data_IF_513748294379
#
_entry.id   IF_513748294379
#
_cell.length_a   1.000
_cell.length_b   1.000
_cell.length_c   1.000
_cell.angle_alpha   90.00
_cell.angle_beta   90.00
_cell.angle_gamma   90.00
#
_symmetry.space_group_name_H-M   'P 1'
#
loop_
_entity.id
_entity.type
_entity.pdbx_description
1 polymer ?
#
# COMPACT_ATOMS: atom_id res chain seq x y z
N UNK A 1 60.69 -6.57 -1.74
CA UNK A 1 59.76 -6.80 -1.65
C UNK A 1 58.81 -6.42 -0.22
N UNK A 2 60.32 -6.18 1.24
CA UNK A 2 59.72 -5.80 2.15
C UNK A 2 58.97 -4.10 2.04
N UNK A 3 59.25 -3.31 0.62
CA UNK A 3 58.67 -2.30 0.79
C UNK A 3 57.62 -1.82 0.25
N UNK A 4 56.72 -2.87 -0.27
CA UNK A 4 55.58 -3.26 -0.73
C UNK A 4 54.43 -3.19 0.22
N UNK A 5 54.85 -4.22 0.97
CA UNK A 5 54.06 -4.71 2.12
C UNK A 5 53.87 -3.55 2.95
N UNK A 6 55.43 -2.78 3.26
CA UNK A 6 55.11 -1.63 4.43
C UNK A 6 53.91 -0.30 3.27
N UNK A 7 54.11 0.00 2.34
CA UNK A 7 53.54 0.99 1.80
C UNK A 7 51.70 0.12 1.74
N UNK A 8 51.49 -0.84 1.46
CA UNK A 8 50.21 -1.55 1.57
C UNK A 8 49.52 -1.08 2.45
N UNK A 9 50.36 -1.39 3.93
CA UNK A 9 49.85 -1.53 5.31
C UNK A 9 49.74 0.00 5.71
N UNK A 10 50.47 1.07 5.38
CA UNK A 10 50.40 2.11 5.58
C UNK A 10 49.41 3.04 4.96
N UNK A 11 48.98 2.97 3.91
CA UNK A 11 47.81 3.06 2.86
C UNK A 11 46.79 2.22 3.19
N UNK A 12 46.58 1.49 3.77
CA UNK A 12 45.14 1.04 4.39
C UNK A 12 45.00 1.52 5.75
N UNK A 13 46.07 1.76 6.75
CA UNK A 13 46.07 2.53 7.57
C UNK A 13 45.44 3.55 7.33
N UNK A 14 45.75 4.68 6.25
CA UNK A 14 45.35 5.90 6.16
C UNK A 14 44.38 6.00 6.17
N UNK A 15 43.81 4.79 4.83
CA UNK A 15 42.54 4.78 4.42
C UNK A 15 41.52 4.87 5.65
N UNK A 16 41.66 4.00 6.56
CA UNK A 16 41.30 3.28 7.95
C UNK A 16 40.44 4.54 8.81
N UNK A 17 41.52 5.64 8.80
CA UNK A 17 42.01 6.47 10.23
C UNK A 17 41.29 8.03 9.40
N UNK A 18 41.20 8.11 7.58
CA UNK A 18 40.70 8.58 7.22
C UNK A 18 38.91 8.37 7.22
N UNK A 19 38.72 7.37 7.07
CA UNK A 19 37.11 6.62 7.59
C UNK A 19 36.89 7.30 8.83
N UNK A 20 37.40 6.86 10.02
CA UNK A 20 37.34 7.29 11.52
C UNK A 20 36.92 8.76 12.00
N UNK A 21 37.78 9.62 11.00
CA UNK A 21 37.55 11.16 11.22
C UNK A 21 36.62 12.10 10.00
N UNK A 22 36.08 10.79 9.19
CA UNK A 22 35.04 11.71 8.19
C UNK A 22 34.33 12.64 8.49
N UNK A 23 33.97 13.58 8.23
CA UNK A 23 33.00 14.93 8.89
C UNK A 23 31.88 13.99 8.13
N UNK A 24 30.99 14.10 9.13
CA UNK A 24 29.53 13.05 8.30
C UNK A 24 28.66 13.75 7.54
N UNK A 25 28.06 13.08 6.18
CA UNK A 25 27.18 13.45 5.05
C UNK A 25 26.26 14.41 6.04
N UNK A 26 25.56 15.63 5.29
CA UNK A 26 24.60 16.26 5.73
C UNK A 26 23.09 15.17 6.11
N UNK A 27 22.70 14.62 6.79
CA UNK A 27 21.26 13.85 6.86
C UNK A 27 20.15 14.49 7.02
N UNK A 28 19.06 14.24 6.74
CA UNK A 28 17.62 14.69 7.14
C UNK A 28 16.99 13.58 7.66
N UNK A 29 16.11 13.44 8.86
CA UNK A 29 15.50 12.35 9.49
C UNK A 29 14.06 13.33 9.60
N UNK A 30 13.29 12.60 9.07
CA UNK A 30 11.77 13.33 9.17
C UNK A 30 10.76 11.74 9.94
N UNK A 31 10.12 12.31 10.89
CA UNK A 31 8.93 11.92 11.24
C UNK A 31 7.60 12.55 11.35
N UNK A 32 6.59 11.74 10.98
CA UNK A 32 5.30 12.05 11.02
C UNK A 32 4.73 11.27 12.34
N UNK A 33 3.22 11.85 12.81
CA UNK A 33 2.50 11.44 13.64
C UNK A 33 1.40 12.37 13.40
N UNK A 34 0.22 11.40 13.14
CA UNK A 34 -1.14 11.91 12.40
C UNK A 34 -2.10 12.43 13.72
N UNK A 35 -2.28 13.50 13.60
CA UNK A 35 -3.19 14.26 14.98
C UNK A 35 -4.29 13.63 14.39
N UNK A 36 -5.07 13.62 13.68
CA UNK A 36 -6.56 13.69 12.68
C UNK A 36 -6.65 13.81 11.55
N UNK A 37 -7.87 14.17 11.52
CA UNK A 37 -8.88 14.87 10.13
C UNK A 37 -10.10 15.47 10.44
N UNK A 38 -10.35 15.97 9.28
CA UNK A 38 -12.37 16.76 9.15
C UNK A 38 -12.21 15.91 7.70
N UNK A 39 -13.40 16.55 7.25
CA UNK A 39 -14.01 15.77 5.91
C UNK A 39 -13.04 15.98 4.80
N UNK A 40 -12.39 17.06 4.63
CA UNK A 40 -11.31 17.34 3.43
C UNK A 40 -10.24 17.29 3.69
N UNK A 41 -9.69 17.48 5.21
CA UNK A 41 -7.78 17.59 5.07
C UNK A 41 -7.54 16.40 6.54
N UNK A 42 -6.35 16.04 6.67
CA UNK A 42 -5.70 15.28 7.76
C UNK A 42 -4.31 16.15 8.08
N UNK A 43 -4.22 16.06 9.48
CA UNK A 43 -3.43 16.76 10.10
C UNK A 43 -2.01 16.36 10.67
N UNK A 44 -0.77 16.32 10.93
CA UNK A 44 0.08 15.68 11.45
C UNK A 44 0.78 16.70 11.76
N UNK A 45 1.61 16.37 13.02
CA UNK A 45 3.06 16.77 13.27
C UNK A 45 4.01 16.00 12.35
N UNK A 46 5.39 17.03 11.65
CA UNK A 46 6.22 17.17 10.74
C UNK A 46 7.29 17.20 12.23
N UNK A 47 8.63 16.38 12.26
CA UNK A 47 9.31 16.48 13.41
C UNK A 47 10.66 16.40 12.10
N UNK A 48 11.21 17.62 12.23
CA UNK A 48 12.41 17.26 11.31
C UNK A 48 13.47 17.31 11.88
N UNK A 49 14.48 16.84 12.10
CA UNK A 49 16.21 17.24 12.44
C UNK A 49 17.16 16.88 10.89
N UNK A 50 17.62 18.43 11.25
CA UNK A 50 18.80 18.86 9.70
C UNK A 50 20.04 18.27 10.03
N UNK A 51 21.08 17.91 9.76
CA UNK A 51 22.45 17.66 9.93
C UNK A 51 22.85 18.15 9.18
N UNK A 52 24.08 18.96 9.25
CA UNK A 52 24.96 19.85 8.35
C UNK A 52 26.09 19.21 7.60
N UNK A 53 25.89 17.94 8.01
CA UNK A 53 26.86 17.59 8.30
C UNK A 53 28.27 18.06 9.02
N UNK A 54 27.75 18.07 10.32
CA UNK A 54 28.73 18.13 11.21
C UNK A 54 28.47 17.49 12.60
N UNK A 55 28.96 16.69 13.48
CA UNK A 55 28.93 16.11 14.23
C UNK A 55 28.72 17.14 15.55
N UNK A 56 28.39 18.26 15.58
CA UNK A 56 28.63 19.17 16.29
C UNK A 56 27.41 20.25 16.32
N UNK A 57 26.41 20.24 15.24
CA UNK A 57 25.46 20.74 15.14
C UNK A 57 23.88 19.97 14.82
N UNK A 58 23.06 20.61 14.97
CA UNK A 58 21.81 20.13 14.19
C UNK A 58 20.68 20.93 14.63
N UNK A 59 19.37 20.56 13.89
CA UNK A 59 18.45 21.74 13.94
C UNK A 59 17.15 20.86 14.11
N UNK A 60 16.91 21.27 14.88
CA UNK A 60 15.27 20.67 15.04
C UNK A 60 14.11 21.29 14.63
N UNK A 61 13.07 20.85 13.98
CA UNK A 61 11.86 21.46 13.23
C UNK A 61 10.29 20.87 13.63
N UNK A 62 9.86 21.17 14.51
CA UNK A 62 8.39 20.79 14.67
C UNK A 62 7.30 21.30 13.98
N UNK A 63 6.94 21.03 12.91
CA UNK A 63 5.68 21.42 12.26
C UNK A 63 3.84 21.05 12.25
N UNK A 64 3.12 21.65 11.66
CA UNK A 64 2.08 21.23 11.71
C UNK A 64 1.65 21.49 10.47
N UNK A 65 1.32 20.27 9.72
CA UNK A 65 1.08 20.11 8.26
C UNK A 65 -0.53 19.76 7.95
N UNK A 66 -0.80 19.91 6.93
CA UNK A 66 -2.13 19.90 6.65
C UNK A 66 -2.27 19.65 4.96
N UNK A 67 -2.72 17.93 4.72
CA UNK A 67 -2.69 17.89 3.83
C UNK A 67 -3.99 17.30 3.24
N UNK A 68 -4.55 17.30 2.06
CA UNK A 68 -6.00 17.23 1.47
C UNK A 68 -6.13 15.36 1.65
N UNK A 69 -6.84 15.38 1.69
CA UNK A 69 -7.32 13.51 1.84
C UNK A 69 -7.38 13.25 0.74
N UNK A 70 -8.04 13.68 -0.40
CA UNK A 70 -8.56 13.15 -2.04
C UNK A 70 -7.12 12.90 -2.62
N UNK A 71 -6.38 13.90 -2.55
CA UNK A 71 -5.10 14.17 -2.97
C UNK A 71 -3.38 13.42 -2.43
N UNK A 72 -3.93 13.45 -0.60
CA UNK A 72 -2.32 13.65 -0.27
C UNK A 72 -1.74 14.44 0.16
N UNK A 73 -1.91 15.52 -1.44
CA UNK A 73 -0.90 16.89 -1.14
C UNK A 73 -0.98 17.82 0.03
N UNK A 74 0.26 18.29 0.37
CA UNK A 74 0.36 19.48 1.08
C UNK A 74 -0.34 21.08 1.17
N UNK A 75 -0.99 21.13 1.96
CA UNK A 75 -1.78 22.58 1.52
C UNK A 75 -0.90 23.59 2.21
N UNK A 76 -0.88 23.05 3.71
CA UNK A 76 0.04 24.28 4.62
C UNK A 76 0.79 23.63 5.51
N UNK A 77 1.94 24.23 5.74
CA UNK A 77 2.97 23.88 6.80
C UNK A 77 3.31 24.93 7.83
N UNK A 78 2.82 24.72 8.99
CA UNK A 78 2.76 26.04 9.69
C UNK A 78 4.24 25.63 10.63
N UNK A 79 5.38 25.98 10.96
CA UNK A 79 6.56 26.23 12.40
C UNK A 79 5.84 26.31 13.33
N UNK A 80 6.08 24.93 14.60
CA UNK A 80 5.21 25.68 16.10
C UNK A 80 6.25 26.05 16.78
N UNK A 81 7.42 25.04 16.42
CA UNK A 81 8.95 25.35 17.07
C UNK A 81 10.50 24.87 16.00
N UNK A 82 11.36 25.97 16.54
CA UNK A 82 12.09 25.37 15.64
C UNK A 82 13.77 25.80 16.96
N UNK A 83 14.38 24.68 16.99
CA UNK A 83 15.48 25.05 17.73
C UNK A 83 17.01 23.86 17.06
N UNK A 84 17.95 25.43 17.34
CA UNK A 84 19.45 24.81 16.97
C UNK A 84 19.85 24.51 18.34
N UNK A 85 20.75 23.38 18.19
CA UNK A 85 21.63 22.37 19.32
C UNK A 85 23.03 22.43 18.61
N UNK A 86 24.10 23.25 19.45
CA UNK A 86 25.51 23.36 19.15
C UNK A 86 26.11 22.99 19.98
N UNK A 87 26.99 22.09 19.90
CA UNK A 87 28.46 21.59 20.45
C UNK A 87 29.43 22.47 20.43
N UNK A 88 29.75 23.33 21.22
CA UNK A 88 31.10 24.28 21.06
C UNK A 88 32.10 24.43 21.30
N UNK A 89 32.15 23.33 21.93
CA UNK A 89 33.27 23.28 22.61
C UNK A 89 33.74 21.80 22.33
N UNK A 90 32.95 20.90 21.76
CA UNK A 90 33.10 19.84 21.41
C UNK A 90 33.56 18.88 22.14
N UNK A 91 33.43 18.94 24.03
CA UNK A 91 32.97 18.11 25.05
C UNK A 91 32.05 17.60 25.03
N UNK A 92 30.89 17.63 24.38
CA UNK A 92 29.56 16.80 24.76
C UNK A 92 28.50 17.84 25.19
N UNK A 93 29.09 19.05 25.78
CA UNK A 93 28.26 20.42 26.07
C UNK A 93 27.20 21.02 25.24
N UNK A 94 26.19 20.20 24.69
CA UNK A 94 25.00 20.84 24.04
C UNK A 94 24.43 22.07 24.40
N UNK A 95 24.79 23.06 23.74
CA UNK A 95 23.52 24.22 24.10
C UNK A 95 22.23 24.24 22.94
N UNK A 96 21.10 24.52 23.66
CA UNK A 96 19.97 24.63 22.28
C UNK A 96 19.80 26.25 22.82
N UNK A 97 18.98 27.09 20.92
CA UNK A 97 18.91 28.29 20.83
C UNK A 97 17.54 28.00 20.32
N UNK A 98 16.31 28.78 20.83
CA UNK A 98 15.11 28.73 20.01
C UNK A 98 15.22 29.65 19.09
N UNK A 99 14.79 29.43 18.02
CA UNK A 99 14.95 30.42 16.45
C UNK A 99 13.76 30.94 16.31
N UNK A 100 12.41 30.46 17.04
CA UNK A 100 11.31 30.72 17.01
C UNK A 100 10.88 31.94 18.04
N UNK A 101 10.52 33.15 17.57
CA UNK A 101 9.68 34.36 18.93
C UNK A 101 8.51 34.41 19.27
N UNK A 102 8.04 33.63 17.97
CA UNK A 102 6.51 33.68 18.14
C UNK A 102 5.32 32.90 18.86
N UNK A 103 4.81 32.56 19.51
CA UNK A 103 4.31 31.63 20.06
C UNK A 103 3.48 30.87 18.96
N UNK A 104 3.01 29.89 19.13
CA UNK A 104 1.77 29.36 18.07
C UNK A 104 0.68 29.01 19.23
N UNK A 105 -0.79 29.14 19.19
CA UNK A 105 -2.18 28.74 19.40
C UNK A 105 -2.29 27.91 19.00
N UNK A 106 -2.13 26.53 19.66
CA UNK A 106 -2.49 25.04 19.29
C UNK A 106 -4.08 24.97 19.22
N UNK A 107 -4.26 25.81 20.46
CA UNK A 107 -6.02 24.93 20.73
C UNK A 107 -6.97 25.57 19.58
N UNK A 108 -6.35 27.34 19.63
CA UNK A 108 -7.15 27.92 18.45
C UNK A 108 -6.81 26.99 16.78
N UNK A 109 -5.74 26.68 16.58
CA UNK A 109 -5.37 26.19 15.75
C UNK A 109 -6.43 25.02 14.97
N UNK A 110 -6.29 24.27 16.34
CA UNK A 110 -7.44 22.64 16.21
C UNK A 110 -8.76 23.12 16.47
N UNK A 111 -9.49 24.27 16.95
CA UNK A 111 -10.93 24.81 16.98
C UNK A 111 -10.48 25.12 15.72
N UNK A 112 -10.29 26.00 14.82
CA UNK A 112 -10.51 26.74 13.97
C UNK A 112 -10.80 25.74 12.35
N UNK A 113 -9.55 24.80 12.83
CA UNK A 113 -9.43 23.70 11.67
C UNK A 113 -10.60 22.21 12.06
N UNK A 114 -11.29 22.14 13.27
CA UNK A 114 -12.15 21.14 13.19
C UNK A 114 -11.35 19.55 13.62
N UNK A 115 -10.61 19.37 14.12
CA UNK A 115 -9.98 18.14 14.10
C UNK A 115 -10.64 17.02 15.25
N UNK A 116 -10.87 16.16 14.05
CA UNK A 116 -11.27 14.93 15.05
C UNK A 116 -10.29 13.94 15.04
N UNK A 117 -9.79 13.35 16.48
CA UNK A 117 -8.00 12.70 16.57
C UNK A 117 -8.59 11.55 16.02
N UNK A 118 -7.44 11.34 15.08
CA UNK A 118 -7.43 9.98 14.73
C UNK A 118 -6.98 8.96 15.90
N UNK A 119 -7.31 7.69 15.74
CA UNK A 119 -7.61 6.33 16.56
C UNK A 119 -6.22 5.46 15.82
N UNK A 120 -5.51 4.68 16.60
CA UNK A 120 -4.80 3.78 16.66
C UNK A 120 -5.66 2.44 15.57
N UNK A 121 -5.71 1.98 14.22
CA UNK A 121 -6.41 0.74 13.77
C UNK A 121 -5.84 -0.48 13.94
N UNK A 122 -6.46 -1.45 13.96
CA UNK A 122 -5.68 -3.00 14.15
C UNK A 122 -5.24 -3.34 12.94
N UNK A 123 -3.98 -3.21 13.04
CA UNK A 123 -3.59 -4.12 11.65
C UNK A 123 -4.14 -5.32 10.88
N UNK A 124 -4.48 -6.20 12.00
CA UNK A 124 -5.19 -7.51 11.67
C UNK A 124 -6.35 -7.54 11.10
N UNK A 125 -7.56 -6.70 11.96
CA UNK A 125 -8.77 -6.38 10.77
C UNK A 125 -8.95 -5.47 9.68
N UNK A 126 -7.66 -4.22 9.37
CA UNK A 126 -7.61 -4.19 8.26
C UNK A 126 -7.22 -4.88 7.00
N UNK A 127 -6.20 -5.49 7.13
CA UNK A 127 -6.02 -6.85 6.30
C UNK A 127 -5.25 -5.85 4.90
N UNK A 128 -4.66 -4.59 5.39
CA UNK A 128 -3.95 -4.12 4.21
C UNK A 128 -2.42 -4.33 4.51
N UNK A 129 -1.61 -4.87 2.82
CA UNK A 129 -0.49 -5.76 2.83
C UNK A 129 0.20 -4.40 1.77
N UNK A 130 1.55 -4.50 2.01
CA UNK A 130 2.33 -3.96 1.13
C UNK A 130 2.93 -5.41 0.45
N UNK A 131 3.06 -4.88 -1.04
CA UNK A 131 3.01 -5.81 -2.18
C UNK A 131 4.53 -5.30 -3.38
N UNK A 132 5.14 -5.40 -3.89
CA UNK A 132 5.61 -5.32 -4.87
C UNK A 132 5.03 -4.23 -5.82
N UNK A 133 4.11 -4.11 -6.16
CA UNK A 133 3.20 -3.17 -6.95
C UNK A 133 2.04 -2.59 -6.01
N UNK A 134 2.32 -2.35 -5.02
CA UNK A 134 1.67 -1.33 -4.41
C UNK A 134 1.16 -1.74 -2.99
N UNK A 135 -0.13 -1.34 -2.48
CA UNK A 135 -0.81 -1.75 -1.54
C UNK A 135 -2.00 -2.33 -1.89
N UNK A 136 -2.39 -3.99 -1.31
CA UNK A 136 -3.48 -4.64 -0.95
C UNK A 136 -4.44 -4.75 0.13
N UNK A 137 -5.64 -5.11 -0.31
CA UNK A 137 -6.53 -5.94 0.73
C UNK A 137 -6.20 -7.18 0.40
N UNK A 138 -6.20 -8.10 1.21
CA UNK A 138 -5.95 -9.57 1.62
C UNK A 138 -7.17 -10.01 1.81
N UNK A 139 -7.56 -10.87 0.87
CA UNK A 139 -8.58 -11.60 1.63
C UNK A 139 -8.09 -13.33 1.48
N UNK A 140 -9.44 -14.23 2.15
CA UNK A 140 -8.93 -15.41 2.53
C UNK A 140 -7.93 -16.09 1.27
N UNK A 141 -8.36 -15.82 0.38
CA UNK A 141 -7.70 -16.59 -1.07
C UNK A 141 -7.17 -15.37 -2.22
N UNK A 142 -7.99 -14.50 -2.28
CA UNK A 142 -7.32 -13.41 -3.10
C UNK A 142 -6.77 -11.88 -2.63
N UNK A 143 -6.26 -11.28 -3.36
CA UNK A 143 -5.76 -9.85 -3.04
C UNK A 143 -6.62 -8.76 -3.83
N UNK A 144 -6.61 -7.73 -3.45
CA UNK A 144 -7.69 -6.78 -4.21
C UNK A 144 -6.41 -5.24 -4.28
N UNK A 145 -6.60 -4.59 -5.29
CA UNK A 145 -5.46 -3.80 -5.17
C UNK A 145 -6.08 -2.19 -4.40
N UNK A 146 -5.52 -1.75 -3.71
CA UNK A 146 -5.76 -0.18 -2.67
C UNK A 146 -5.46 0.60 -3.51
N UNK A 147 -4.13 0.71 -3.73
CA UNK A 147 -3.18 1.75 -4.34
C UNK A 147 -2.00 1.10 -5.41
N UNK A 148 -1.70 1.42 -6.64
CA UNK A 148 -0.54 0.91 -7.73
C UNK A 148 0.34 2.02 -6.87
N UNK A 149 1.74 0.81 -6.95
CA UNK A 149 3.04 1.11 -6.68
C UNK A 149 3.32 2.83 -7.34
N UNK A 150 2.50 3.09 -8.95
CA UNK A 150 2.66 4.77 -9.31
C UNK A 150 2.51 5.53 -8.41
N UNK A 151 0.74 5.24 -8.22
CA UNK A 151 0.11 6.03 -7.52
C UNK A 151 0.74 6.07 -5.99
N UNK A 152 1.68 5.38 -5.42
CA UNK A 152 1.94 5.46 -4.19
C UNK A 152 3.93 6.87 -4.16
N UNK A 153 4.61 6.17 -5.30
CA UNK A 153 5.02 6.97 -5.84
C UNK A 153 5.05 8.39 -5.69
N UNK A 154 3.86 8.71 -6.96
CA UNK A 154 3.16 9.84 -7.20
C UNK A 154 3.05 10.89 -5.81
N UNK A 155 3.35 10.36 -4.23
CA UNK A 155 2.82 10.71 -3.02
C UNK A 155 3.94 10.69 -2.37
N UNK A 156 4.40 9.82 -2.16
CA UNK A 156 6.05 9.21 -1.48
C UNK A 156 6.74 9.01 -2.37
N UNK A 157 8.03 9.97 -2.59
CA UNK A 157 8.77 9.37 -4.12
C UNK A 157 9.94 8.51 -3.44
N UNK A 158 10.17 8.62 -2.85
CA UNK A 158 11.07 7.98 -2.08
C UNK A 158 10.36 6.27 -1.69
N UNK A 159 8.84 5.74 -2.24
CA UNK A 159 8.87 4.54 -1.71
C UNK A 159 9.34 3.28 -2.75
N UNK A 160 9.54 2.71 -2.02
CA UNK A 160 10.75 1.56 -2.38
C UNK A 160 10.25 0.16 -1.46
N UNK A 161 11.08 -1.20 -2.49
CA UNK A 161 10.73 -2.25 -1.54
C UNK A 161 10.80 -2.36 -0.02
N UNK A 162 11.67 -1.78 0.13
CA UNK A 162 12.45 -2.02 2.17
C UNK A 162 11.23 -1.00 2.80
N UNK A 163 10.63 -0.31 1.82
CA UNK A 163 9.57 0.83 3.12
C UNK A 163 8.56 0.21 3.38
N UNK A 164 8.14 -0.09 4.96
CA UNK A 164 8.03 -0.55 5.59
C UNK A 164 6.30 0.26 6.53
N UNK A 165 4.93 -0.58 6.72
CA UNK A 165 4.06 -0.18 7.35
C UNK A 165 4.43 0.22 9.02
N UNK A 166 4.81 2.10 9.45
CA UNK A 166 4.54 2.03 10.73
C UNK A 166 3.81 1.63 11.58
N UNK A 167 2.55 2.00 11.23
CA UNK A 167 1.29 2.48 12.03
C UNK A 167 -0.16 2.19 10.97
N UNK A 168 -1.59 2.29 11.66
CA UNK A 168 -2.22 2.34 10.85
C UNK A 168 -3.15 3.18 11.29
N UNK A 169 -4.02 3.95 11.42
CA UNK A 169 -4.60 4.65 11.85
C UNK A 169 -6.15 4.54 10.86
N UNK A 170 -7.38 5.15 11.83
CA UNK A 170 -9.05 5.01 11.15
C UNK A 170 -9.60 6.57 11.69
N UNK A 171 -10.12 7.26 10.95
CA UNK A 171 -10.75 8.56 11.37
C UNK A 171 -11.24 8.74 9.74
N UNK A 172 -12.78 9.15 9.90
CA UNK A 172 -14.15 9.54 9.48
C UNK A 172 -13.65 8.15 7.99
N UNK A 173 -13.74 7.40 8.41
CA UNK A 173 -14.15 5.82 7.90
C UNK A 173 -12.81 5.81 6.82
N UNK A 174 -11.39 6.60 6.53
CA UNK A 174 -10.48 6.49 5.80
C UNK A 174 -9.55 5.92 6.69
N UNK A 175 -8.49 5.14 5.97
CA UNK A 175 -7.50 4.42 6.55
C UNK A 175 -6.10 5.51 6.16
N UNK A 176 -5.29 5.89 7.46
CA UNK A 176 -4.20 6.34 7.14
C UNK A 176 -3.09 5.74 7.24
N UNK A 177 -2.21 5.26 6.23
CA UNK A 177 -1.12 4.35 6.25
C UNK A 177 0.30 5.07 6.89
N UNK A 178 0.51 4.78 7.87
CA UNK A 178 2.42 5.50 8.15
C UNK A 178 3.29 4.69 7.69
N UNK A 179 4.21 5.14 6.42
CA UNK A 179 5.20 4.80 5.96
C UNK A 179 6.56 5.27 6.35
N UNK A 180 7.47 4.14 6.43
CA UNK A 180 8.74 4.43 6.75
C UNK A 180 9.75 4.32 5.99
N UNK A 181 11.04 4.63 5.87
CA UNK A 181 12.04 3.81 5.05
C UNK A 181 13.35 4.91 5.84
N UNK A 182 14.40 4.19 5.91
CA UNK A 182 15.79 4.52 6.28
C UNK A 182 16.43 3.62 7.23
N UNK A 183 17.58 4.19 7.87
CA UNK A 183 18.33 3.78 8.82
C UNK A 183 17.74 4.05 9.99
N UNK A 184 17.22 3.28 10.97
CA UNK A 184 16.43 3.58 12.25
C UNK A 184 18.04 4.22 13.51
N UNK A 185 19.40 3.31 13.18
CA UNK A 185 20.12 3.15 13.99
C UNK A 185 21.75 3.87 14.17
N UNK A 186 21.41 4.76 12.78
CA UNK A 186 22.64 6.06 12.27
C UNK A 186 22.16 7.27 12.26
N UNK A 187 22.95 8.04 13.48
CA UNK A 187 22.84 9.38 13.16
C UNK A 187 22.84 10.16 11.65
N UNK A 188 23.68 9.33 10.72
CA UNK A 188 24.29 9.92 9.57
C UNK A 188 23.12 9.51 8.35
N UNK A 189 21.90 8.47 8.85
CA UNK A 189 21.07 7.96 8.03
C UNK A 189 19.64 8.83 8.08
N UNK A 190 19.85 9.38 6.09
CA UNK A 190 18.38 9.64 6.17
C UNK A 190 17.26 8.63 6.52
N UNK A 191 16.08 9.26 6.56
CA UNK A 191 15.01 8.60 7.66
C UNK A 191 13.77 9.27 7.26
N UNK A 192 12.73 8.89 6.64
CA UNK A 192 11.57 9.82 6.29
C UNK A 192 10.39 8.58 6.48
N UNK A 193 9.44 9.64 7.06
CA UNK A 193 8.18 8.70 7.43
C UNK A 193 6.94 9.83 6.82
N UNK A 194 5.89 9.41 6.14
CA UNK A 194 4.75 9.79 5.12
C UNK A 194 3.68 8.87 5.41
N UNK A 195 2.16 9.62 5.62
CA UNK A 195 0.96 9.25 5.77
C UNK A 195 0.10 8.69 4.25
N UNK A 196 -0.15 8.18 4.06
CA UNK A 196 -1.02 7.94 2.64
C UNK A 196 -2.42 7.67 2.77
N UNK A 197 -3.04 8.06 2.65
CA UNK A 197 -4.82 7.81 2.35
C UNK A 197 -5.28 7.05 1.92
N UNK A 198 -5.66 5.79 2.42
CA UNK A 198 -7.18 4.77 1.84
C UNK A 198 -8.25 5.22 2.27
N UNK A 199 -9.29 5.81 1.16
CA UNK A 199 -9.88 6.29 1.78
C UNK A 199 -11.23 5.45 1.14
N UNK A 200 -12.60 5.37 2.00
CA UNK A 200 -13.69 4.74 2.52
C UNK A 200 -13.81 3.74 0.60
N UNK A 201 -14.28 4.88 -0.12
CA UNK A 201 -14.56 4.39 -1.28
C UNK A 201 -13.70 3.10 -2.35
N UNK A 202 -12.14 3.48 -1.81
CA UNK A 202 -11.44 2.99 -2.06
C UNK A 202 -11.27 1.48 -1.67
N UNK A 203 -10.69 1.45 -0.18
CA UNK A 203 -11.54 0.41 0.39
C UNK A 203 -12.76 -0.44 0.28
N UNK A 204 -14.00 -0.03 -0.10
CA UNK A 204 -14.67 -0.54 -0.32
C UNK A 204 -14.83 -1.13 -1.37
N UNK A 205 -14.18 -0.24 -2.67
CA UNK A 205 -14.63 -1.77 -3.82
C UNK A 205 -13.32 -2.32 -3.91
N UNK A 206 -12.28 -2.35 -2.93
CA UNK A 206 -11.62 -3.03 -3.15
C UNK A 206 -11.98 -4.37 -2.24
N UNK A 207 -12.59 -4.56 -1.67
CA UNK A 207 -13.56 -5.25 -0.55
C UNK A 207 -14.58 -5.80 -1.26
N UNK A 208 -15.11 -5.23 -1.90
CA UNK A 208 -16.38 -5.71 -3.49
C UNK A 208 -15.43 -6.62 -3.99
N UNK A 209 -14.31 -6.15 -4.74
CA UNK A 209 -13.91 -6.84 -5.87
C UNK A 209 -13.30 -8.73 -5.15
N UNK A 210 -12.93 -8.64 -4.01
CA UNK A 210 -12.64 -9.84 -3.46
C UNK A 210 -13.79 -10.96 -3.04
N UNK A 211 -15.18 -10.24 -2.89
CA UNK A 211 -16.03 -10.53 -2.44
C UNK A 211 -16.62 -11.40 -4.00
N UNK A 212 -16.52 -10.38 -5.32
CA UNK A 212 -16.96 -10.65 -6.17
C UNK A 212 -16.32 -12.10 -6.84
N UNK A 213 -14.98 -12.21 -6.62
CA UNK A 213 -13.68 -12.86 -7.00
C UNK A 213 -13.51 -14.17 -6.30
N UNK A 214 -14.25 -14.46 -5.16
CA UNK A 214 -14.78 -15.32 -4.14
C UNK A 214 -15.70 -16.18 -4.68
N UNK A 215 -16.82 -15.79 -5.60
CA UNK A 215 -17.90 -16.17 -5.80
C UNK A 215 -17.22 -16.92 -7.23
N UNK A 216 -16.99 -18.00 -7.30
CA UNK A 216 -17.30 -18.81 -8.52
C UNK A 216 -18.73 -18.52 -9.28
N UNK A 217 -18.64 -17.93 -10.17
CA UNK A 217 -20.08 -17.75 -11.04
C UNK A 217 -20.71 -19.29 -11.19
N UNK A 218 -21.54 -19.28 -11.42
CA UNK A 218 -22.75 -20.41 -11.77
C UNK A 218 -22.96 -20.48 -13.12
N UNK A 219 -22.50 -21.74 -13.60
CA UNK A 219 -22.71 -22.37 -14.93
C UNK A 219 -23.38 -23.50 -15.43
N UNK A 220 -23.94 -23.91 -16.45
CA UNK A 220 -24.41 -24.80 -17.05
C UNK A 220 -23.82 -25.51 -18.21
N UNK A 221 -23.62 -26.63 -17.19
CA UNK A 221 -22.96 -27.48 -17.87
C UNK A 221 -23.71 -28.50 -18.87
N UNK A 222 -23.69 -28.85 -20.12
CA UNK A 222 -24.81 -29.60 -20.86
C UNK A 222 -23.91 -30.93 -21.33
N UNK A 223 -22.62 -31.20 -20.94
CA UNK A 223 -22.00 -32.55 -21.32
C UNK A 223 -20.43 -32.59 -21.15
N UNK A 224 -20.00 -33.52 -20.84
CA UNK A 224 -18.39 -34.12 -20.49
C UNK A 224 -18.58 -35.30 -21.69
N UNK A 225 -18.02 -34.92 -23.09
CA UNK A 225 -16.92 -35.91 -23.81
C UNK A 225 -16.07 -36.32 -23.43
N UNK A 226 -16.07 -37.67 -24.49
CA UNK A 226 -14.66 -38.38 -23.90
C UNK A 226 -13.84 -37.91 -25.46
N UNK A 227 -14.34 -37.49 -26.64
CA UNK A 227 -13.84 -36.83 -27.14
C UNK A 227 -14.24 -35.19 -28.21
N UNK A 228 -13.31 -34.88 -28.56
CA UNK A 228 -13.24 -33.35 -28.54
C UNK A 228 -14.52 -32.87 -29.67
N UNK A 229 -14.33 -33.88 -30.69
CA UNK A 229 -14.93 -33.50 -31.86
C UNK A 229 -16.67 -33.87 -31.59
N UNK A 230 -17.40 -34.54 -30.61
CA UNK A 230 -18.38 -35.01 -29.83
C UNK A 230 -18.96 -33.52 -29.17
N UNK A 231 -17.83 -32.99 -28.52
CA UNK A 231 -18.34 -31.35 -28.31
C UNK A 231 -18.28 -30.55 -29.03
N UNK A 232 -17.68 -30.70 -30.21
CA UNK A 232 -17.89 -29.90 -31.46
C UNK A 232 -19.20 -29.44 -31.60
N UNK A 233 -19.52 -31.16 -32.15
CA UNK A 233 -21.41 -31.20 -32.36
C UNK A 233 -21.98 -30.78 -31.25
N UNK A 234 -22.01 -30.98 -30.19
CA UNK A 234 -22.60 -30.87 -28.93
C UNK A 234 -22.98 -29.25 -29.21
N UNK A 235 -21.91 -28.35 -29.23
CA UNK A 235 -21.91 -27.15 -29.30
C UNK A 235 -22.46 -26.29 -30.13
N UNK A 236 -22.11 -27.07 -32.19
CA UNK A 236 -23.20 -26.66 -33.00
C UNK A 236 -24.71 -26.84 -32.81
N UNK A 237 -24.64 -28.16 -31.93
CA UNK A 237 -25.90 -28.05 -31.78
C UNK A 237 -27.05 -27.12 -31.11
N UNK A 238 -26.32 -26.86 -29.90
CA UNK A 238 -26.28 -25.57 -28.85
C UNK A 238 -26.56 -24.25 -29.72
N UNK A 239 -25.63 -23.60 -30.52
CA UNK A 239 -25.46 -22.97 -31.58
C UNK A 239 -26.94 -22.27 -32.24
N UNK A 240 -27.02 -23.69 -32.86
CA UNK A 240 -28.33 -23.67 -34.08
C UNK A 240 -30.22 -23.66 -33.02
N UNK A 241 -29.62 -23.37 -31.86
CA UNK A 241 -30.73 -23.09 -30.72
C UNK A 241 -30.75 -21.75 -30.23
N UNK A 242 -29.68 -21.12 -30.77
CA UNK A 242 -29.05 -19.49 -30.22
C UNK A 242 -28.64 -19.45 -28.49
N UNK A 243 -28.53 -20.65 -28.33
CA UNK A 243 -27.67 -20.78 -27.20
C UNK A 243 -25.79 -20.76 -27.36
N UNK A 244 -25.15 -19.88 -26.84
CA UNK A 244 -23.31 -19.87 -26.94
C UNK A 244 -23.02 -20.64 -25.82
N UNK A 245 -21.58 -21.45 -26.36
CA UNK A 245 -21.12 -22.27 -25.24
C UNK A 245 -19.71 -22.77 -25.32
N UNK A 246 -18.84 -22.56 -24.50
CA UNK A 246 -17.35 -23.13 -24.70
C UNK A 246 -17.05 -24.44 -24.13
N UNK A 247 -16.32 -25.02 -24.80
CA UNK A 247 -15.35 -26.03 -24.99
C UNK A 247 -14.24 -25.96 -24.13
N UNK A 248 -13.88 -26.63 -22.50
CA UNK A 248 -13.15 -26.87 -21.67
C UNK A 248 -12.56 -28.40 -21.41
N UNK A 249 -11.56 -28.56 -21.48
CA UNK A 249 -11.34 -30.12 -21.41
C UNK A 249 -10.80 -30.02 -19.84
N UNK A 250 -11.37 -31.37 -19.18
CA UNK A 250 -11.32 -31.69 -18.13
C UNK A 250 -10.36 -32.67 -17.54
N UNK A 251 -9.34 -32.26 -17.04
CA UNK A 251 -8.15 -33.48 -16.88
C UNK A 251 -8.56 -34.38 -16.04
N UNK A 252 -9.09 -33.70 -14.59
CA UNK A 252 -9.42 -35.35 -13.85
C UNK A 252 -10.61 -35.83 -14.21
N UNK A 253 -11.44 -35.73 -15.13
CA UNK A 253 -13.02 -36.40 -15.81
C UNK A 253 -12.15 -36.92 -16.96
N UNK A 254 -11.12 -36.84 -17.89
CA UNK A 254 -10.62 -36.54 -18.70
C UNK A 254 -11.56 -36.74 -20.43
N UNK A 255 -12.07 -35.40 -20.20
CA UNK A 255 -13.60 -35.27 -21.11
C UNK A 255 -13.23 -34.19 -21.31
N UNK A 256 -13.99 -33.76 -22.44
CA UNK A 256 -14.32 -32.06 -22.84
C UNK A 256 -15.95 -31.82 -22.42
N UNK A 257 -15.91 -30.79 -22.04
CA UNK A 257 -17.20 -30.52 -21.00
C UNK A 257 -17.58 -28.87 -22.02
N UNK A 258 -18.64 -29.09 -22.62
CA UNK A 258 -19.42 -28.01 -23.12
C UNK A 258 -20.46 -27.02 -22.07
N UNK A 259 -19.86 -25.75 -21.91
CA UNK A 259 -20.49 -25.38 -20.70
C UNK A 259 -21.28 -23.87 -21.61
N UNK A 260 -22.17 -23.76 -21.20
CA UNK A 260 -23.57 -22.69 -21.85
C UNK A 260 -22.39 -20.96 -21.37
N UNK A 261 -22.35 -20.38 -22.68
CA UNK A 261 -21.49 -18.85 -21.88
C UNK A 261 -22.63 -17.71 -22.50
N UNK A 262 -22.93 -16.42 -21.24
CA UNK A 262 -21.90 -16.31 -20.43
C UNK A 262 -22.48 -16.95 -18.82
N UNK A 263 -20.95 -17.26 -17.69
CA UNK A 263 -21.24 -17.37 -16.46
C UNK A 263 -22.29 -16.59 -16.24
N UNK A 264 -23.49 -17.25 -15.01
CA UNK A 264 -24.02 -16.65 -14.49
C UNK A 264 -23.85 -16.27 -13.04
N UNK A 265 -24.55 -15.18 -12.15
CA UNK A 265 -24.15 -14.38 -11.29
C UNK A 265 -25.05 -15.58 -9.84
N UNK A 266 -26.45 -15.74 -10.46
CA UNK A 266 -26.26 -16.46 -8.88
C UNK A 266 -27.23 -18.05 -9.68
N UNK A 267 -27.67 -18.69 -8.78
CA UNK A 267 -27.83 -20.47 -9.17
C UNK A 267 -29.16 -20.53 -9.40
N UNK A 268 -29.83 -19.74 -9.28
CA UNK A 268 -31.27 -19.15 -9.76
C UNK A 268 -31.41 -19.19 -11.29
N UNK A 269 -30.75 -17.97 -11.93
CA UNK A 269 -30.63 -17.62 -13.40
C UNK A 269 -30.09 -19.05 -14.00
N UNK A 270 -28.98 -19.86 -13.86
CA UNK A 270 -28.42 -20.62 -13.95
C UNK A 270 -29.74 -22.04 -13.87
N UNK A 271 -30.34 -22.25 -13.04
CA UNK A 271 -31.84 -23.20 -13.10
C UNK A 271 -32.31 -23.05 -13.83
N UNK A 272 -32.74 -21.74 -14.31
CA UNK A 272 -33.60 -20.98 -15.45
C UNK A 272 -32.95 -21.53 -16.53
N UNK A 273 -32.11 -21.03 -16.64
CA UNK A 273 -31.12 -21.53 -17.96
C UNK A 273 -31.23 -22.72 -18.29
N UNK A 274 -31.12 -23.52 -17.23
CA UNK A 274 -31.04 -24.95 -17.63
C UNK A 274 -32.33 -25.85 -17.98
N UNK A 275 -33.16 -25.52 -17.19
CA UNK A 275 -34.84 -25.37 -17.55
C UNK A 275 -35.51 -25.15 -19.27
N UNK A 276 -34.46 -24.24 -19.66
CA UNK A 276 -34.45 -23.59 -21.13
C UNK A 276 -33.84 -24.39 -22.22
N UNK A 277 -33.09 -24.60 -21.35
CA UNK A 277 -32.22 -25.68 -22.30
C UNK A 277 -33.25 -26.78 -22.59
N UNK A 278 -33.38 -27.40 -21.39
CA UNK A 278 -34.42 -28.82 -21.55
C UNK A 278 -35.37 -28.57 -22.29
N UNK A 279 -36.53 -27.76 -22.21
CA UNK A 279 -37.29 -27.17 -22.87
C UNK A 279 -37.49 -27.22 -24.27
N UNK A 280 -36.60 -26.57 -24.88
CA UNK A 280 -35.50 -25.96 -26.10
C UNK A 280 -35.47 -26.76 -26.83
N UNK A 281 -34.37 -27.95 -26.37
CA UNK A 281 -33.85 -29.40 -26.39
C UNK A 281 -33.72 -30.27 -26.46
N UNK A 282 -34.35 -30.32 -25.26
CA UNK A 282 -34.74 -31.86 -24.77
C UNK A 282 -33.60 -32.13 -23.49
N UNK A 283 -32.34 -31.54 -23.57
CA UNK A 283 -31.43 -31.44 -22.95
C UNK A 283 -31.16 -30.96 -21.58
N UNK A 284 -30.47 -32.20 -20.69
CA UNK A 284 -30.40 -31.79 -18.93
C UNK A 284 -29.22 -31.26 -18.84
N UNK A 285 -28.98 -29.88 -18.12
CA UNK A 285 -28.01 -29.15 -17.46
C UNK A 285 -27.66 -29.48 -16.58
N UNK A 286 -26.42 -29.91 -15.97
CA UNK A 286 -25.87 -29.89 -14.80
C UNK A 286 -25.54 -28.52 -14.22
N UNK A 287 -26.35 -28.09 -13.21
CA UNK A 287 -25.87 -26.62 -12.81
C UNK A 287 -24.98 -26.39 -11.52
N UNK A 288 -23.61 -26.19 -11.44
CA UNK A 288 -22.55 -25.82 -10.77
C UNK A 288 -21.84 -24.56 -11.15
N UNK A 289 -20.67 -24.35 -10.29
CA UNK A 289 -19.95 -23.16 -9.82
C UNK A 289 -19.08 -23.78 -11.11
N UNK A 290 -18.39 -22.23 -11.13
CA UNK A 290 -17.17 -22.33 -12.21
C UNK A 290 -15.80 -22.91 -11.63
N UNK A 291 -15.49 -24.14 -12.17
CA UNK A 291 -14.22 -24.61 -12.01
C UNK A 291 -12.71 -23.91 -12.31
N UNK A 292 -12.03 -23.48 -11.97
CA UNK A 292 -10.83 -22.96 -12.20
C UNK A 292 -9.89 -24.25 -12.84
#
# INVERSE_FOLDING_TARGET
MKNIFTRVVSLCVLVCTIQVWATPGSATWKREILMGCNDTHFYSYVIEMHQPGSYYEETYILSLAKYTIATGELVDKTIIRKTRHTDTDTEGHWIAEEQQNTGFNLTKYLIDNQIDYAFPADMSEANIVVGKDGFFLQGEKAKAILLSKPQIVSLVPWFRQDTKIAALFMANRNYFVLLEAGAYNTADGNFSQAIIVINHAKYQKARHSLTTREQKPWQVQVGCFGVLNSAKQQRQHLEKANFTATIIFNDKAKCHRVILTPPLATREEAKQQSLRLQKMLNIKGYVGKAER
#
